data_IF_649632039441
#
_entry.id   IF_649632039441
#
_cell.length_a   1.000
_cell.length_b   1.000
_cell.length_c   1.000
_cell.angle_alpha   90.00
_cell.angle_beta   90.00
_cell.angle_gamma   90.00
#
_symmetry.space_group_name_H-M   'P 1'
#
loop_
_entity.id
_entity.type
_entity.pdbx_description
1 polymer ?
#
# COMPACT_ATOMS: atom_id res chain seq x y z
N UNK A 1 -58.08 -38.20 -28.50
CA UNK A 1 -57.32 -37.47 -29.15
C UNK A 1 -56.42 -36.64 -27.77
N UNK A 2 -55.60 -37.45 -26.63
CA UNK A 2 -55.00 -36.61 -25.73
C UNK A 2 -53.83 -35.75 -26.48
N UNK A 3 -53.51 -34.50 -25.93
CA UNK A 3 -52.43 -34.35 -26.16
C UNK A 3 -52.05 -33.84 -24.30
N UNK A 4 -50.72 -34.33 -24.67
CA UNK A 4 -49.84 -34.55 -23.32
C UNK A 4 -48.78 -33.71 -23.66
N UNK A 5 -49.11 -32.50 -22.59
CA UNK A 5 -48.12 -31.13 -22.43
C UNK A 5 -47.20 -31.86 -21.22
N UNK A 6 -46.12 -31.63 -21.64
CA UNK A 6 -44.67 -31.79 -21.13
C UNK A 6 -44.64 -31.04 -20.43
N UNK A 7 -44.10 -30.75 -19.45
CA UNK A 7 -43.90 -29.70 -18.65
C UNK A 7 -42.54 -29.67 -18.32
N UNK A 8 -41.41 -28.85 -19.35
CA UNK A 8 -39.84 -28.87 -19.19
C UNK A 8 -40.00 -28.07 -17.95
N UNK A 9 -39.52 -28.36 -16.91
CA UNK A 9 -39.21 -27.45 -15.48
C UNK A 9 -37.61 -27.60 -16.09
N UNK A 10 -37.21 -26.73 -16.70
CA UNK A 10 -36.04 -26.26 -16.47
C UNK A 10 -35.21 -25.65 -15.53
N UNK A 11 -34.93 -26.51 -14.97
CA UNK A 11 -33.86 -26.51 -13.60
C UNK A 11 -32.85 -25.69 -13.89
N UNK A 12 -32.86 -24.20 -13.39
CA UNK A 12 -31.77 -23.48 -13.92
C UNK A 12 -30.74 -23.53 -12.29
N UNK A 13 -30.20 -24.63 -12.27
CA UNK A 13 -29.37 -24.73 -11.25
C UNK A 13 -28.41 -23.59 -11.04
N UNK A 14 -28.85 -22.64 -10.53
CA UNK A 14 -28.17 -21.40 -9.85
C UNK A 14 -26.90 -22.29 -8.72
N UNK A 15 -25.86 -22.34 -9.46
CA UNK A 15 -24.69 -22.65 -8.99
C UNK A 15 -24.74 -21.68 -8.10
N UNK A 16 -24.55 -22.18 -6.51
CA UNK A 16 -23.80 -21.53 -5.35
C UNK A 16 -22.67 -21.09 -5.59
N UNK A 17 -22.64 -20.25 -6.22
CA UNK A 17 -20.85 -19.60 -6.21
C UNK A 17 -20.16 -19.15 -4.82
N UNK A 18 -19.54 -20.35 -4.12
CA UNK A 18 -19.36 -20.22 -2.73
C UNK A 18 -18.50 -18.85 -2.82
N UNK A 19 -19.03 -17.77 -2.47
CA UNK A 19 -18.31 -16.02 -2.71
C UNK A 19 -16.27 -16.82 -1.72
N UNK A 20 -15.36 -15.49 -2.75
CA UNK A 20 -14.16 -16.49 -2.44
C UNK A 20 -14.10 -15.05 -1.08
N UNK A 21 -12.92 -16.52 -0.53
CA UNK A 21 -12.40 -15.67 1.43
C UNK A 21 -11.54 -14.50 1.11
N UNK A 22 -10.82 -14.73 -0.38
CA UNK A 22 -9.86 -13.36 -0.56
C UNK A 22 -10.35 -13.10 -2.02
N UNK A 23 -10.51 -11.84 -2.25
CA UNK A 23 -9.75 -10.96 -3.83
C UNK A 23 -8.37 -10.04 -3.28
N UNK A 24 -7.34 -10.75 -4.25
CA UNK A 24 -6.82 -10.22 -4.56
C UNK A 24 -6.38 -9.87 -6.31
N UNK A 25 -6.04 -7.61 -5.39
CA UNK A 25 -6.15 -7.05 -6.19
C UNK A 25 -4.47 -6.69 -6.94
N UNK A 26 -4.32 -6.99 -7.91
CA UNK A 26 -2.76 -6.73 -8.27
C UNK A 26 -2.64 -5.33 -9.48
N UNK A 27 -2.36 -4.05 -8.79
CA UNK A 27 -2.43 -3.21 -10.22
C UNK A 27 -0.81 -3.55 -10.85
N UNK A 28 -1.06 -3.43 -12.22
CA UNK A 28 -0.14 -3.63 -13.30
C UNK A 28 0.08 -2.08 -13.82
N UNK A 29 1.04 -1.57 -14.04
CA UNK A 29 2.11 -0.35 -14.88
C UNK A 29 3.40 -0.77 -14.78
N UNK A 30 3.41 -1.37 -16.42
CA UNK A 30 5.08 -1.51 -16.81
C UNK A 30 5.80 -2.16 -15.98
N UNK A 31 4.42 -3.51 -15.98
CA UNK A 31 5.54 -4.50 -15.47
C UNK A 31 5.58 -5.76 -15.96
N UNK A 32 5.79 -6.34 -17.24
CA UNK A 32 5.75 -7.29 -18.03
C UNK A 32 6.78 -7.93 -17.53
N UNK A 33 8.19 -7.89 -16.89
CA UNK A 33 8.83 -8.64 -15.90
C UNK A 33 8.58 -9.67 -15.28
N UNK A 34 7.58 -8.96 -14.64
CA UNK A 34 7.54 -9.06 -12.97
C UNK A 34 6.34 -10.33 -13.05
N UNK A 35 5.33 -9.85 -13.43
CA UNK A 35 3.88 -10.28 -13.45
C UNK A 35 3.89 -11.86 -13.68
N UNK A 36 4.45 -12.49 -14.70
CA UNK A 36 4.75 -13.69 -14.64
C UNK A 36 4.50 -14.19 -13.49
N UNK A 37 5.45 -14.09 -12.69
CA UNK A 37 6.12 -14.81 -11.75
C UNK A 37 5.44 -14.70 -10.17
N UNK A 38 4.58 -13.37 -10.30
CA UNK A 38 3.61 -12.75 -9.32
C UNK A 38 2.34 -13.75 -9.66
N UNK A 39 1.81 -13.51 -10.35
CA UNK A 39 0.59 -14.55 -10.67
C UNK A 39 0.72 -15.92 -10.63
N UNK A 40 2.36 -16.78 -11.19
CA UNK A 40 2.79 -17.92 -10.78
C UNK A 40 2.35 -18.83 -9.33
N UNK A 41 2.91 -17.77 -8.35
CA UNK A 41 2.82 -17.74 -7.04
C UNK A 41 1.65 -17.42 -6.44
N UNK A 42 1.08 -16.97 -6.91
CA UNK A 42 -0.60 -16.75 -6.64
C UNK A 42 -1.37 -18.21 -6.81
N UNK A 43 -1.08 -19.15 -7.97
CA UNK A 43 -1.53 -20.09 -8.20
C UNK A 43 -1.38 -21.31 -7.43
N UNK A 44 0.29 -20.96 -7.24
CA UNK A 44 0.50 -22.09 -6.41
C UNK A 44 0.14 -22.32 -4.39
N UNK A 45 -0.63 -21.08 -3.95
CA UNK A 45 -1.31 -21.19 -3.06
C UNK A 45 -1.65 -21.98 -2.13
N UNK A 46 -1.81 -22.68 -1.71
CA UNK A 46 -2.73 -24.00 -1.12
C UNK A 46 -4.40 -23.64 -0.62
N UNK A 47 -4.55 -21.62 -0.61
CA UNK A 47 -5.67 -21.59 -0.75
C UNK A 47 -6.13 -20.98 -2.12
N UNK A 48 -5.64 -20.77 -3.31
CA UNK A 48 -5.99 -20.68 -4.16
C UNK A 48 -7.28 -20.76 -4.94
N UNK A 49 -7.97 -21.73 -4.32
CA UNK A 49 -9.18 -22.43 -4.93
C UNK A 49 -10.23 -21.21 -4.21
N UNK A 50 -9.67 -20.83 -2.92
CA UNK A 50 -10.56 -19.81 -2.36
C UNK A 50 -10.59 -17.85 -2.15
N UNK A 51 -9.38 -18.04 -3.96
CA UNK A 51 -9.41 -16.78 -3.88
C UNK A 51 -10.14 -16.38 -5.70
N UNK A 52 -10.50 -15.12 -5.68
CA UNK A 52 -10.39 -13.99 -6.77
C UNK A 52 -9.31 -13.34 -7.56
N UNK A 53 -8.59 -13.39 -8.30
CA UNK A 53 -7.76 -12.42 -9.06
C UNK A 53 -8.44 -11.16 -9.60
N UNK A 54 -8.45 -9.91 -9.11
CA UNK A 54 -8.43 -8.68 -10.20
C UNK A 54 -7.10 -8.56 -10.36
N UNK A 55 -7.04 -8.39 -11.78
CA UNK A 55 -5.68 -8.21 -12.74
C UNK A 55 -5.86 -6.23 -12.78
N UNK A 56 -5.72 -5.41 -12.69
CA UNK A 56 -5.77 -4.10 -12.93
C UNK A 56 -4.18 -3.38 -13.64
N UNK A 57 -4.51 -2.93 -14.76
CA UNK A 57 -3.82 -2.65 -15.87
C UNK A 57 -4.06 -0.76 -15.75
N UNK A 58 -2.68 -0.43 -15.42
CA UNK A 58 -2.70 1.55 -15.71
C UNK A 58 -2.07 1.99 -16.84
N UNK A 59 -2.75 1.63 -17.74
CA UNK A 59 -2.40 1.65 -18.97
C UNK A 59 -1.04 1.66 -19.56
N UNK A 60 -0.55 0.48 -19.35
CA UNK A 60 0.56 0.18 -19.67
C UNK A 60 0.96 0.17 -21.05
N UNK A 61 2.57 0.19 -21.51
CA UNK A 61 2.97 0.54 -22.55
C UNK A 61 4.21 -0.44 -23.03
N UNK A 62 4.48 -1.28 -22.34
CA UNK A 62 5.37 -2.68 -22.41
C UNK A 62 5.01 -4.13 -22.61
N UNK A 63 3.91 -3.76 -23.03
CA UNK A 63 2.79 -5.12 -23.89
C UNK A 63 2.09 -5.85 -22.37
N UNK A 64 2.81 -5.18 -21.06
CA UNK A 64 2.04 -5.91 -20.12
C UNK A 64 0.58 -5.88 -19.75
N UNK A 65 -0.06 -5.33 -20.36
CA UNK A 65 -1.38 -5.09 -20.31
C UNK A 65 -2.01 -6.34 -20.62
N UNK A 66 -1.77 -6.45 -22.01
CA UNK A 66 -2.25 -7.94 -22.95
C UNK A 66 -1.62 -9.47 -22.32
N UNK A 67 -0.60 -8.82 -21.82
CA UNK A 67 -0.04 -10.16 -20.51
C UNK A 67 -0.72 -9.97 -19.50
N UNK A 68 -1.57 -9.33 -18.24
CA UNK A 68 -2.35 -9.15 -17.77
C UNK A 68 -3.74 -9.89 -17.94
N UNK A 69 -3.97 -9.43 -19.07
CA UNK A 69 -5.84 -9.90 -19.70
C UNK A 69 -5.09 -11.45 -20.01
N UNK A 70 -4.36 -12.00 -20.46
CA UNK A 70 -4.08 -13.18 -20.27
C UNK A 70 -4.05 -14.57 -19.51
N UNK A 71 -2.79 -13.66 -17.99
CA UNK A 71 -2.79 -14.20 -16.95
C UNK A 71 -3.92 -13.90 -16.00
N UNK A 72 -4.69 -12.72 -15.94
CA UNK A 72 -6.03 -12.77 -15.45
C UNK A 72 -7.52 -14.28 -16.11
N UNK A 73 -7.19 -13.85 -17.81
CA UNK A 73 -8.29 -15.25 -18.19
C UNK A 73 -7.91 -16.74 -17.60
N UNK A 74 -6.86 -16.84 -17.38
CA UNK A 74 -6.34 -18.58 -16.79
C UNK A 74 -6.34 -18.73 -15.20
N UNK A 75 -6.42 -17.81 -14.72
CA UNK A 75 -6.37 -17.48 -13.23
C UNK A 75 -7.84 -18.23 -12.61
N UNK A 76 -8.44 -19.48 -11.80
CA UNK A 76 -9.53 -19.39 -11.51
C UNK A 76 -10.34 -18.40 -10.74
N UNK A 77 -11.18 -17.65 -11.01
CA UNK A 77 -11.94 -16.72 -10.87
C UNK A 77 -11.17 -15.14 -10.93
N UNK A 78 -9.89 -15.16 -12.14
CA UNK A 78 -9.88 -14.11 -12.79
C UNK A 78 -10.35 -13.16 -13.36
N UNK A 79 -10.17 -11.86 -13.09
CA UNK A 79 -10.69 -10.92 -14.11
C UNK A 79 -9.70 -10.24 -14.35
N UNK A 80 -9.58 -9.37 -15.29
CA UNK A 80 -9.10 -8.74 -16.06
C UNK A 80 -9.88 -6.80 -16.18
N UNK A 81 -9.33 -6.01 -15.60
CA UNK A 81 -9.59 -4.61 -15.43
C UNK A 81 -9.00 -3.67 -15.83
N UNK A 82 -9.08 -2.94 -16.75
CA UNK A 82 -8.81 -1.81 -17.30
C UNK A 82 -8.97 -0.78 -17.38
N UNK A 83 -8.15 -0.20 -16.25
CA UNK A 83 -8.00 1.42 -15.55
C UNK A 83 -7.80 2.68 -16.68
N UNK A 84 -8.05 2.51 -18.25
CA UNK A 84 -7.89 3.42 -19.40
C UNK A 84 -7.16 4.57 -19.40
N UNK A 85 -6.47 4.43 -18.08
CA UNK A 85 -5.19 5.56 -17.53
C UNK A 85 -4.75 5.25 -16.70
N UNK A 86 -3.17 6.15 -16.46
CA UNK A 86 -2.67 5.52 -14.94
C UNK A 86 -3.37 6.65 -14.03
N UNK A 87 -3.45 6.22 -13.31
CA UNK A 87 -4.81 6.35 -12.27
C UNK A 87 -3.85 6.52 -10.71
N UNK A 88 -2.71 6.32 -10.67
CA UNK A 88 -1.70 6.14 -9.87
C UNK A 88 -1.67 4.69 -8.97
N UNK A 89 -1.45 4.52 -7.79
CA UNK A 89 -1.60 3.79 -6.28
C UNK A 89 -3.58 4.10 -6.30
N UNK A 90 -3.57 4.88 -5.51
CA UNK A 90 -4.60 5.15 -4.55
C UNK A 90 -6.11 4.54 -5.78
N UNK A 91 -6.25 5.19 -6.85
CA UNK A 91 -7.28 5.19 -7.49
C UNK A 91 -7.06 3.58 -8.43
N UNK A 92 -5.78 3.85 -8.85
CA UNK A 92 -5.46 2.22 -9.41
C UNK A 92 -6.17 1.14 -9.04
N UNK A 93 -6.14 0.98 -7.67
CA UNK A 93 -6.74 0.02 -6.67
C UNK A 93 -8.12 -0.17 -6.56
N UNK A 94 -8.55 1.11 -6.07
CA UNK A 94 -10.10 1.42 -5.50
C UNK A 94 -10.87 0.86 -6.68
N UNK A 95 -10.71 0.92 -7.90
CA UNK A 95 -11.44 0.72 -8.95
C UNK A 95 -11.95 -0.92 -9.31
N UNK A 96 -10.62 -1.52 -8.43
CA UNK A 96 -10.63 -3.44 -9.02
C UNK A 96 -11.25 -4.06 -7.44
N UNK A 97 -11.02 -2.79 -6.38
CA UNK A 97 -11.67 -2.88 -5.15
C UNK A 97 -12.90 -3.11 -4.56
N UNK A 98 -13.10 -2.37 -5.72
CA UNK A 98 -14.96 -1.82 -5.99
C UNK A 98 -15.86 -2.87 -6.37
N UNK A 99 -15.22 -3.61 -7.54
CA UNK A 99 -15.25 -5.16 -7.79
C UNK A 99 -15.47 -6.04 -7.52
N UNK A 100 -14.97 -6.56 -5.69
CA UNK A 100 -14.39 -7.49 -5.13
C UNK A 100 -15.31 -7.84 -4.14
N UNK A 101 -15.32 -9.19 -4.63
CA UNK A 101 -16.40 -10.20 -3.76
C UNK A 101 -16.29 -11.17 -2.58
N UNK A 102 -14.62 -10.96 -2.18
CA UNK A 102 -13.87 -11.60 -0.90
C UNK A 102 -14.38 -11.20 0.22
N UNK A 103 -14.27 -11.51 1.45
CA UNK A 103 -14.41 -10.95 2.90
C UNK A 103 -13.05 -10.27 3.00
N UNK A 104 -12.01 -10.77 2.77
CA UNK A 104 -10.54 -10.49 2.80
C UNK A 104 -10.58 -9.08 1.21
N UNK A 105 -9.56 -8.04 1.30
CA UNK A 105 -8.75 -7.59 -0.09
C UNK A 105 -7.59 -7.79 0.15
N UNK A 106 -6.59 -8.23 -0.74
CA UNK A 106 -5.29 -8.07 -1.02
C UNK A 106 -4.73 -6.90 -2.13
N UNK A 107 -4.58 -5.88 -1.46
CA UNK A 107 -3.79 -5.33 -2.42
C UNK A 107 -2.23 -5.55 -2.32
N UNK A 108 -1.74 -5.84 -4.23
CA UNK A 108 -0.30 -6.66 -4.01
C UNK A 108 -0.20 -6.09 -5.06
N UNK A 109 1.68 -5.80 -4.93
CA UNK A 109 2.24 -5.50 -5.80
C UNK A 109 2.83 -6.28 -7.02
N UNK A 110 2.68 -6.15 -8.00
CA UNK A 110 3.17 -6.94 -9.85
C UNK A 110 4.41 -7.51 -9.46
N UNK A 111 5.83 -6.78 -8.82
CA UNK A 111 7.13 -6.82 -8.73
C UNK A 111 7.27 -8.31 -7.37
N UNK A 112 6.02 -8.84 -7.09
CA UNK A 112 6.34 -10.17 -5.99
C UNK A 112 5.94 -11.21 -6.04
N UNK A 113 6.43 -12.34 -5.08
CA UNK A 113 6.47 -13.49 -5.56
C UNK A 113 5.88 -13.96 -3.91
N UNK A 114 5.25 -14.99 -3.51
CA UNK A 114 4.43 -15.13 -2.39
C UNK A 114 5.19 -16.96 -2.00
N UNK A 115 5.64 -17.27 -0.78
CA UNK A 115 5.52 -18.44 -0.62
C UNK A 115 4.35 -19.54 -0.32
N UNK A 116 3.96 -20.82 -0.98
CA UNK A 116 2.76 -21.42 -1.07
C UNK A 116 2.06 -21.17 0.22
N UNK A 117 2.24 -21.47 1.36
CA UNK A 117 1.52 -21.45 2.67
C UNK A 117 1.12 -19.52 2.72
N UNK A 118 2.09 -18.37 2.26
CA UNK A 118 2.02 -16.93 2.74
C UNK A 118 0.11 -16.47 2.50
N UNK A 119 -0.49 -17.08 1.88
CA UNK A 119 -2.04 -16.19 1.97
C UNK A 119 -2.96 -17.20 2.84
N UNK A 120 -2.59 -18.65 3.20
CA UNK A 120 -3.19 -18.79 4.43
C UNK A 120 -3.05 -18.50 5.26
N UNK A 121 -1.18 -18.68 5.60
CA UNK A 121 -0.98 -17.79 7.06
C UNK A 121 -1.20 -16.29 7.52
N UNK A 122 -1.77 -15.41 6.40
CA UNK A 122 -1.87 -14.51 6.32
C UNK A 122 -3.40 -14.52 6.88
N UNK A 123 -3.95 -14.81 6.12
CA UNK A 123 -5.74 -14.84 5.80
C UNK A 123 -5.97 -15.52 8.00
N UNK A 124 -5.16 -16.35 8.33
CA UNK A 124 -5.36 -17.02 9.87
C UNK A 124 -5.05 -16.52 10.53
N UNK A 125 -4.15 -15.80 10.41
CA UNK A 125 -3.00 -15.09 11.58
C UNK A 125 -4.06 -13.62 11.55
N UNK A 126 -4.59 -12.81 10.46
CA UNK A 126 -5.32 -12.03 11.15
C UNK A 126 -7.18 -12.31 11.57
N UNK A 127 -7.56 -13.68 11.57
CA UNK A 127 -8.43 -14.09 12.06
C UNK A 127 -8.14 -13.99 13.50
N UNK A 128 -7.41 -15.04 13.59
CA UNK A 128 -7.26 -15.41 14.98
C UNK A 128 -6.46 -14.31 15.56
N UNK A 129 -6.15 -13.22 15.60
CA UNK A 129 -5.65 -11.66 16.18
C UNK A 129 -6.60 -10.68 16.33
N UNK A 130 -7.81 -11.25 15.69
CA UNK A 130 -9.51 -10.33 15.81
C UNK A 130 -8.53 -8.73 14.56
N UNK A 131 -7.39 -9.04 13.50
CA UNK A 131 -7.41 -7.56 13.23
C UNK A 131 -8.01 -7.71 11.91
N UNK A 132 -8.26 -6.00 11.48
CA UNK A 132 -8.83 -5.90 10.40
C UNK A 132 -8.31 -5.29 9.08
N UNK A 133 -7.13 -5.54 9.13
CA UNK A 133 -5.81 -5.06 8.67
C UNK A 133 -4.71 -5.79 8.62
N UNK A 134 -3.73 -6.75 8.00
CA UNK A 134 -2.45 -7.21 8.28
C UNK A 134 -1.50 -7.44 6.98
N UNK A 135 -0.20 -8.08 6.70
CA UNK A 135 0.88 -7.62 6.11
C UNK A 135 1.61 -9.16 6.93
N UNK A 136 1.96 -9.37 5.65
CA UNK A 136 3.15 -10.50 5.82
C UNK A 136 4.35 -10.25 5.99
N UNK A 137 5.59 -10.92 6.34
CA UNK A 137 6.97 -10.45 6.57
C UNK A 137 7.47 -10.91 5.27
N UNK A 138 7.44 -9.22 4.68
CA UNK A 138 8.23 -9.26 3.20
C UNK A 138 9.66 -9.28 3.37
N UNK A 139 10.67 -9.97 2.43
CA UNK A 139 12.14 -10.53 2.22
C UNK A 139 12.34 -9.38 1.10
N UNK A 140 13.54 -8.84 0.88
CA UNK A 140 13.92 -8.95 -0.80
C UNK A 140 14.41 -9.99 -1.55
N UNK A 141 13.77 -9.94 -2.67
CA UNK A 141 14.04 -10.58 -3.92
C UNK A 141 15.29 -11.05 -4.46
N UNK A 142 16.05 -10.28 -3.82
CA UNK A 142 17.57 -10.77 -4.64
C UNK A 142 18.24 -11.38 -3.46
N UNK A 143 18.08 -11.27 -2.17
CA UNK A 143 18.81 -11.84 -1.10
C UNK A 143 18.41 -12.52 0.14
N UNK A 144 16.78 -12.21 -0.39
CA UNK A 144 16.46 -12.90 0.98
C UNK A 144 16.40 -12.15 2.56
N UNK A 145 17.07 -10.95 2.22
CA UNK A 145 17.21 -9.90 3.71
C UNK A 145 15.79 -9.46 4.13
N UNK A 146 15.82 -9.78 5.24
CA UNK A 146 14.33 -8.58 5.83
C UNK A 146 14.25 -6.99 5.23
N UNK A 147 13.04 -7.04 4.70
CA UNK A 147 12.45 -5.84 3.97
C UNK A 147 11.37 -5.07 5.01
N UNK A 148 10.27 -5.50 5.31
CA UNK A 148 9.64 -5.09 5.66
C UNK A 148 8.56 -6.06 6.61
N UNK A 149 7.93 -5.87 8.06
CA UNK A 149 6.73 -6.14 8.04
C UNK A 149 5.32 -5.27 8.09
N UNK A 150 5.34 -3.85 7.53
CA UNK A 150 4.34 -2.64 8.25
C UNK A 150 5.24 -1.49 8.55
N UNK A 151 4.51 -0.78 8.32
CA UNK A 151 4.77 0.79 9.44
C UNK A 151 4.95 0.22 10.79
N UNK A 152 5.44 0.56 11.22
CA UNK A 152 5.75 0.18 12.68
C UNK A 152 5.32 1.57 13.65
N UNK A 153 5.03 2.60 12.92
CA UNK A 153 4.59 4.11 13.80
C UNK A 153 4.89 5.13 13.12
N UNK A 154 5.19 6.24 14.17
CA UNK A 154 5.48 7.56 13.71
C UNK A 154 6.45 7.89 14.09
N UNK A 155 7.63 8.50 13.66
CA UNK A 155 8.46 9.47 14.03
C UNK A 155 8.29 10.54 14.53
N UNK A 156 9.66 11.15 15.62
CA UNK A 156 9.15 12.21 16.68
C UNK A 156 8.21 13.82 15.15
N UNK A 157 8.63 13.42 13.69
CA UNK A 157 8.07 14.47 13.21
C UNK A 157 7.17 13.97 12.16
N UNK A 158 6.17 12.74 12.24
CA UNK A 158 5.20 12.13 12.17
C UNK A 158 5.43 11.51 10.56
N UNK A 159 6.61 10.98 10.06
CA UNK A 159 6.84 10.37 9.29
C UNK A 159 7.02 8.87 9.76
N UNK A 160 6.22 7.79 8.87
CA UNK A 160 6.13 6.73 8.77
C UNK A 160 7.36 5.96 9.72
N UNK A 161 7.31 5.48 10.26
CA UNK A 161 8.92 4.34 10.60
C UNK A 161 8.66 2.89 10.68
N UNK A 162 9.88 2.31 10.26
CA UNK A 162 9.48 0.62 10.31
C UNK A 162 10.33 0.29 10.76
N UNK A 163 10.02 -1.03 11.13
CA UNK A 163 11.14 -2.01 11.74
C UNK A 163 12.50 -2.14 11.56
N UNK A 164 13.40 -2.34 11.61
CA UNK A 164 15.19 -2.73 11.35
C UNK A 164 15.01 -4.24 11.22
N UNK A 165 14.86 -5.06 11.61
CA UNK A 165 14.82 -6.40 11.62
C UNK A 165 13.41 -7.15 11.56
N UNK A 166 13.12 -8.67 11.50
CA UNK A 166 12.19 -9.34 11.28
C UNK A 166 12.57 -9.51 13.20
N UNK A 167 11.62 -9.13 13.87
CA UNK A 167 10.43 -8.83 15.46
C UNK A 167 10.67 -10.76 15.91
N UNK A 168 11.39 -10.73 16.67
CA UNK A 168 11.87 -12.37 17.18
C UNK A 168 10.14 -12.90 17.71
N UNK A 169 10.04 -14.07 17.49
CA UNK A 169 9.10 -14.97 17.63
C UNK A 169 8.34 -15.20 16.00
N UNK A 170 7.06 -16.30 15.79
CA UNK A 170 5.70 -15.85 15.31
C UNK A 170 4.59 -15.14 15.50
N UNK A 171 4.39 -14.77 16.57
CA UNK A 171 3.14 -13.76 17.13
C UNK A 171 2.75 -12.69 16.19
N UNK A 172 1.65 -12.54 15.91
CA UNK A 172 1.28 -11.16 15.35
C UNK A 172 1.44 -10.04 16.29
N UNK A 173 2.25 -8.69 15.54
CA UNK A 173 2.86 -7.56 15.96
C UNK A 173 1.90 -6.46 15.34
N UNK A 174 1.84 -5.66 16.58
CA UNK A 174 0.70 -4.71 16.16
C UNK A 174 1.41 -3.22 14.87
N UNK A 175 1.19 -3.12 14.24
CA UNK A 175 1.98 -2.24 13.42
C UNK A 175 1.09 -0.79 13.40
N UNK A 176 1.23 0.25 12.78
CA UNK A 176 0.43 1.31 12.26
C UNK A 176 -0.74 1.00 11.13
N UNK A 177 0.62 0.56 9.95
CA UNK A 177 0.03 0.11 8.67
C UNK A 177 0.77 -1.17 8.29
N UNK A 178 -0.42 -1.98 7.38
CA UNK A 178 0.62 -2.41 6.65
C UNK A 178 1.43 -1.79 5.16
N UNK A 179 2.24 -2.23 4.61
CA UNK A 179 2.71 -1.29 3.29
C UNK A 179 2.24 -1.40 2.02
N UNK A 180 2.10 -0.81 1.55
CA UNK A 180 1.41 -0.86 0.05
C UNK A 180 2.14 -1.65 -0.83
N UNK A 181 3.45 -2.66 -0.88
CA UNK A 181 3.36 -3.74 -1.37
C UNK A 181 2.35 -5.23 -1.33
N UNK A 182 2.12 -5.10 -0.18
CA UNK A 182 1.09 -6.40 0.19
C UNK A 182 -0.23 -5.60 1.59
N UNK A 183 -1.20 -5.24 1.36
CA UNK A 183 -1.87 -4.62 1.82
C UNK A 183 -3.14 -5.63 2.13
N UNK A 184 -3.63 -6.60 3.37
CA UNK A 184 -4.64 -7.20 3.43
C UNK A 184 -5.26 -6.38 4.11
N UNK A 185 -6.75 -6.32 3.85
CA UNK A 185 -7.72 -5.61 4.99
C UNK A 185 -9.38 -6.24 4.75
N UNK A 186 -10.10 -6.35 5.73
CA UNK A 186 -11.77 -6.93 5.57
C UNK A 186 -12.03 -5.48 4.81
N UNK A 187 -12.68 -6.49 3.60
CA UNK A 187 -13.89 -5.66 2.78
C UNK A 187 -14.14 -4.97 3.15
N UNK A 188 -15.50 -4.90 3.92
CA UNK A 188 -16.13 -3.99 5.24
C UNK A 188 -15.42 -3.20 5.27
N UNK A 189 -14.74 -2.99 6.21
CA UNK A 189 -13.24 -2.05 6.63
C UNK A 189 -13.29 -1.52 5.63
N UNK A 190 -12.32 -1.87 4.64
CA UNK A 190 -12.22 -0.69 3.41
C UNK A 190 -12.84 0.39 3.25
N UNK A 191 -14.53 -0.53 2.95
CA UNK A 191 -15.69 0.48 2.22
C UNK A 191 -16.02 1.01 3.40
N UNK A 192 -15.84 0.95 4.91
CA UNK A 192 -16.20 1.95 5.68
C UNK A 192 -15.56 3.26 5.97
N UNK A 193 -13.82 2.52 5.44
CA UNK A 193 -12.95 4.14 5.36
C UNK A 193 -13.07 4.58 4.35
N UNK A 194 -13.86 4.18 3.41
CA UNK A 194 -13.77 5.19 1.95
C UNK A 194 -12.66 4.90 1.05
N UNK A 195 -11.79 3.72 1.51
CA UNK A 195 -11.47 3.43 0.44
C UNK A 195 -10.25 4.19 0.72
N UNK A 196 -9.03 4.08 -0.16
CA UNK A 196 -7.60 4.65 -0.29
C UNK A 196 -8.03 6.22 -1.17
N UNK A 197 -7.91 7.34 -0.67
CA UNK A 197 -7.94 8.71 -1.00
C UNK A 197 -7.32 8.81 -2.28
N UNK A 198 -8.09 9.31 -3.62
CA UNK A 198 -7.51 9.38 -4.71
C UNK A 198 -6.43 10.70 -4.88
N UNK A 199 -6.56 11.55 -3.91
CA UNK A 199 -5.64 12.82 -4.00
C UNK A 199 -4.12 12.11 -3.64
N UNK A 200 -3.89 11.41 -2.76
CA UNK A 200 -2.27 10.95 -2.75
C UNK A 200 -1.70 10.35 -4.06
N UNK A 201 -2.99 9.93 -5.17
CA UNK A 201 -2.27 9.06 -6.01
C UNK A 201 -0.91 7.91 -6.17
N UNK A 202 0.06 8.06 -5.26
CA UNK A 202 0.88 7.24 -4.64
C UNK A 202 1.52 8.20 -3.23
N UNK A 203 2.45 6.95 -3.05
CA UNK A 203 3.14 7.55 -1.50
C UNK A 203 2.53 7.66 -0.21
N UNK A 204 2.45 7.12 0.95
CA UNK A 204 1.71 7.47 2.40
C UNK A 204 0.57 7.35 2.15
N UNK A 205 0.31 6.06 1.26
CA UNK A 205 -1.80 5.94 1.23
C UNK A 205 -1.62 5.39 2.25
N UNK A 206 -0.73 4.10 2.55
CA UNK A 206 -0.95 3.15 3.57
C UNK A 206 -1.29 3.83 4.97
N UNK A 207 -0.15 4.86 5.33
CA UNK A 207 -0.09 5.78 6.67
C UNK A 207 -1.56 6.59 6.56
N UNK A 208 -1.65 6.83 5.85
CA UNK A 208 -3.27 7.56 5.87
C UNK A 208 -4.45 6.45 6.10
N UNK A 209 -4.57 5.31 5.08
CA UNK A 209 -5.33 4.18 5.61
C UNK A 209 -5.36 3.93 7.39
N UNK A 210 -3.89 3.66 7.20
CA UNK A 210 -3.66 3.00 8.76
C UNK A 210 -4.05 3.79 9.49
N UNK A 211 -3.77 5.03 9.81
CA UNK A 211 -4.26 5.98 10.62
C UNK A 211 -6.19 6.17 10.69
N UNK A 212 -6.47 6.01 9.62
CA UNK A 212 -8.15 6.14 9.34
C UNK A 212 -8.94 4.79 10.18
N UNK A 213 -8.01 3.91 9.91
CA UNK A 213 -8.28 2.53 10.53
C UNK A 213 -8.03 2.96 11.96
N UNK A 214 -7.15 2.95 12.77
CA UNK A 214 -6.75 2.73 14.19
C UNK A 214 -7.40 3.51 14.74
N UNK A 215 -7.94 5.10 14.22
CA UNK A 215 -8.59 6.22 14.27
C UNK A 215 -10.09 6.04 14.91
N UNK A 216 -10.73 4.99 13.49
CA UNK A 216 -12.52 4.29 13.46
C UNK A 216 -12.39 2.83 14.74
N UNK A 217 -11.38 2.56 15.43
CA UNK A 217 -11.45 1.74 15.99
C UNK A 217 -10.50 0.23 15.86
N UNK A 218 -10.55 0.56 14.74
CA UNK A 218 -10.01 -0.63 13.55
C UNK A 218 -8.19 -1.45 14.54
N UNK A 219 -7.91 -2.64 13.84
CA UNK A 219 -6.53 -3.18 14.04
C UNK A 219 -5.52 -3.41 13.11
N UNK A 220 -4.40 -3.37 13.17
CA UNK A 220 -3.53 -3.62 12.12
C UNK A 220 -2.59 -4.44 12.93
N UNK A 221 -1.94 -5.64 11.96
CA UNK A 221 -1.03 -6.45 12.34
C UNK A 221 0.16 -7.25 11.53
N UNK A 222 1.28 -7.24 11.67
CA UNK A 222 2.40 -7.67 10.98
C UNK A 222 2.50 -9.32 11.12
N UNK A 223 2.67 -10.03 10.31
CA UNK A 223 2.58 -11.57 10.56
C UNK A 223 3.77 -12.12 10.18
N UNK A 224 4.55 -12.22 10.97
CA UNK A 224 6.10 -12.88 10.90
C UNK A 224 6.47 -14.28 10.28
N UNK A 225 5.57 -15.50 10.13
CA UNK A 225 4.74 -16.79 9.52
C UNK A 225 4.67 -16.55 8.37
N UNK A 226 3.62 -15.42 7.52
CA UNK A 226 3.56 -14.83 6.73
C UNK A 226 4.81 -14.59 5.64
N UNK A 227 5.00 -15.38 4.64
CA UNK A 227 6.40 -14.96 3.95
C UNK A 227 6.23 -14.55 2.28
N UNK A 228 6.33 -13.38 2.06
CA UNK A 228 6.65 -13.24 0.79
C UNK A 228 7.89 -12.41 0.27
N UNK A 229 8.10 -12.50 -1.04
CA UNK A 229 9.58 -11.65 -1.42
C UNK A 229 8.77 -10.24 -2.68
N UNK A 230 9.55 -9.34 -2.42
CA UNK A 230 9.47 -7.80 -3.20
C UNK A 230 10.70 -7.57 -3.47
N UNK A 231 10.71 -7.57 -5.11
CA UNK A 231 11.40 -6.55 -5.63
C UNK A 231 12.25 -5.20 -5.21
N UNK A 232 11.21 -4.03 -4.99
CA UNK A 232 11.46 -2.54 -4.22
C UNK A 232 11.89 -2.19 -5.41
N UNK A 233 11.22 -0.81 -5.75
CA UNK A 233 11.87 0.44 -6.48
C UNK A 233 11.96 -0.55 -7.97
N UNK A 234 11.30 -1.47 -8.18
CA UNK A 234 11.40 -1.87 -9.86
C UNK A 234 11.60 -0.66 -10.81
N UNK A 235 10.76 0.49 -10.66
CA UNK A 235 11.05 1.35 -11.35
C UNK A 235 12.30 2.31 -11.11
N UNK A 236 12.30 2.85 -10.07
CA UNK A 236 14.22 3.15 -9.90
C UNK A 236 15.16 2.81 -10.58
N UNK A 237 15.36 1.31 -10.35
CA UNK A 237 16.61 0.25 -10.27
C UNK A 237 15.99 -1.15 -11.38
N UNK A 238 15.47 -0.77 -12.62
CA UNK A 238 14.70 -1.61 -13.33
C UNK A 238 15.89 -2.86 -13.71
N UNK A 239 17.18 -2.45 -13.57
CA UNK A 239 18.23 -3.87 -14.14
C UNK A 239 18.14 -4.81 -12.72
N UNK A 240 18.23 -4.18 -11.49
CA UNK A 240 17.68 -5.26 -10.33
C UNK A 240 19.17 -6.28 -10.01
N UNK A 241 20.30 -6.04 -10.39
CA UNK A 241 21.64 -6.61 -10.24
C UNK A 241 21.99 -5.80 -8.76
N UNK A 242 22.46 -6.96 -8.15
CA UNK A 242 23.04 -6.00 -7.41
C UNK A 242 22.69 -5.09 -5.94
N UNK A 243 23.37 -4.47 -4.84
CA UNK A 243 23.19 -3.70 -3.75
C UNK A 243 22.99 -2.55 -4.77
N UNK A 244 21.83 -1.51 -4.25
CA UNK A 244 21.80 -0.20 -3.88
C UNK A 244 22.57 0.52 -4.31
N UNK A 245 23.35 0.58 -4.79
CA UNK A 245 25.23 1.69 -4.85
C UNK A 245 25.04 2.94 -4.38
N UNK A 246 23.60 3.87 -5.33
CA UNK A 246 22.96 4.78 -5.32
C UNK A 246 21.76 5.13 -4.77
N UNK A 247 21.82 6.53 -3.84
CA UNK A 247 20.42 6.69 -3.26
C UNK A 247 19.85 7.57 -4.47
N UNK A 248 19.00 6.37 -4.98
CA UNK A 248 17.76 7.31 -6.50
C UNK A 248 16.30 8.05 -5.72
N UNK A 249 16.19 9.22 -6.06
CA UNK A 249 14.85 9.56 -5.67
C UNK A 249 14.50 10.78 -7.17
N UNK A 250 13.22 10.85 -7.11
CA UNK A 250 12.76 11.52 -7.81
C UNK A 250 11.93 13.17 -7.33
N UNK A 251 12.10 14.08 -8.42
CA UNK A 251 11.37 15.00 -7.93
C UNK A 251 9.84 14.68 -7.48
N UNK A 252 8.99 14.12 -8.18
CA UNK A 252 8.01 13.91 -7.95
C UNK A 252 7.88 12.90 -6.99
N UNK A 253 8.83 12.00 -6.42
CA UNK A 253 8.50 10.87 -5.11
C UNK A 253 8.91 12.00 -3.98
N UNK A 254 9.46 12.62 -3.90
CA UNK A 254 9.71 13.76 -2.94
C UNK A 254 8.44 14.69 -2.18
N UNK A 255 7.75 15.34 -3.98
CA UNK A 255 6.47 15.54 -3.94
C UNK A 255 5.52 15.32 -3.04
N UNK A 256 5.17 13.65 -3.69
CA UNK A 256 4.03 13.06 -3.05
C UNK A 256 4.39 12.83 -1.44
N UNK A 257 5.75 12.17 -1.14
CA UNK A 257 5.73 12.11 0.22
C UNK A 257 5.48 12.84 0.91
N UNK A 258 6.36 14.23 1.25
CA UNK A 258 6.11 15.40 2.19
C UNK A 258 4.76 15.89 1.51
N UNK A 259 4.26 16.04 0.35
CA UNK A 259 2.66 16.35 0.47
C UNK A 259 1.71 15.55 1.37
N UNK A 260 1.82 14.47 1.12
CA UNK A 260 1.03 13.04 1.60
C UNK A 260 0.74 12.76 3.23
N UNK A 261 2.19 12.57 3.35
CA UNK A 261 2.66 12.57 4.65
C UNK A 261 1.28 13.37 5.51
N UNK A 262 1.88 14.78 5.05
CA UNK A 262 1.52 16.14 6.16
C UNK A 262 -0.27 15.72 6.04
N UNK A 263 -1.08 15.33 4.40
CA UNK A 263 -2.38 15.36 4.42
C UNK A 263 -2.23 14.31 5.42
N UNK A 264 -2.02 13.19 5.51
CA UNK A 264 -2.36 11.82 6.05
C UNK A 264 -2.53 12.47 8.30
N UNK A 265 -2.00 12.79 8.54
CA UNK A 265 -1.83 13.60 9.80
C UNK A 265 -3.26 14.73 9.95
N UNK A 266 -3.19 15.82 8.67
CA UNK A 266 -3.95 16.85 8.69
C UNK A 266 -4.99 16.39 8.97
N UNK A 267 -5.90 14.81 8.38
CA UNK A 267 -6.28 14.44 7.92
C UNK A 267 -7.25 13.54 9.05
N UNK A 268 -6.28 12.47 9.65
CA UNK A 268 -6.77 12.19 10.80
C UNK A 268 -6.32 12.33 12.12
N UNK A 269 -5.69 13.63 12.35
CA UNK A 269 -5.24 14.45 13.23
C UNK A 269 -6.26 14.74 14.39
N UNK A 270 -5.90 14.94 15.72
CA UNK A 270 -6.58 15.89 16.28
C UNK A 270 -5.17 16.96 16.99
N UNK A 271 -5.44 17.26 18.09
CA UNK A 271 -4.10 18.00 18.82
C UNK A 271 -2.57 17.71 18.41
N UNK A 272 -2.83 16.45 18.39
CA UNK A 272 -0.83 16.08 18.76
C UNK A 272 -0.62 15.68 17.32
N UNK A 273 -1.42 15.15 16.69
CA UNK A 273 -0.96 14.75 15.37
C UNK A 273 -0.67 15.72 14.33
N UNK A 274 -1.94 17.38 14.64
CA UNK A 274 -1.57 18.27 13.90
C UNK A 274 0.21 19.20 14.61
N UNK A 275 0.07 19.02 15.84
CA UNK A 275 1.62 19.48 16.12
C UNK A 275 2.63 18.56 15.64
N UNK A 276 2.55 17.44 15.35
CA UNK A 276 3.80 16.70 14.73
C UNK A 276 3.66 17.40 12.98
N UNK A 277 2.76 17.49 12.47
CA UNK A 277 2.51 17.78 11.21
C UNK A 277 3.50 19.23 11.09
N UNK A 278 3.08 20.26 12.09
CA UNK A 278 3.49 21.45 12.17
C UNK A 278 4.97 21.11 12.15
N UNK A 279 5.92 20.28 12.93
CA UNK A 279 7.10 19.97 12.83
C UNK A 279 7.75 19.20 12.00
N UNK A 280 6.47 18.66 10.88
CA UNK A 280 6.98 17.92 9.81
C UNK A 280 6.98 19.23 8.59
N UNK A 281 6.51 20.34 8.70
CA UNK A 281 6.41 21.37 7.56
C UNK A 281 7.55 22.07 7.95
N UNK A 282 8.26 22.49 9.44
CA UNK A 282 9.57 22.98 9.72
C UNK A 282 10.51 21.97 9.20
N UNK A 283 10.43 20.86 9.11
CA UNK A 283 11.35 19.71 8.76
C UNK A 283 11.24 19.73 6.60
N UNK A 284 10.29 19.32 6.23
CA UNK A 284 10.40 19.60 4.91
C UNK A 284 11.14 21.10 4.40
N UNK A 285 10.93 22.05 4.84
CA UNK A 285 11.63 22.93 4.44
C UNK A 285 12.91 23.31 4.28
N UNK A 286 13.39 22.83 6.04
CA UNK A 286 15.00 22.84 6.04
C UNK A 286 15.60 21.57 5.30
N UNK A 287 14.81 20.30 4.99
CA UNK A 287 15.39 19.52 4.29
C UNK A 287 15.47 19.52 2.29
N UNK A 288 14.49 20.98 2.00
CA UNK A 288 14.36 21.06 1.08
C UNK A 288 15.28 22.42 0.97
N UNK A 289 16.03 23.08 1.78
CA UNK A 289 17.28 24.07 1.86
C UNK A 289 18.49 23.21 1.47
N UNK A 290 18.82 21.93 2.30
CA UNK A 290 19.68 21.26 2.55
C UNK A 290 19.77 20.71 0.77
N UNK A 291 18.88 20.23 0.33
CA UNK A 291 18.93 19.64 -1.11
C UNK A 291 18.84 20.26 -2.03
N UNK A 292 18.59 21.81 -1.86
CA UNK A 292 19.10 22.84 -2.81
C UNK A 292 20.40 23.08 -2.80
N UNK A 293 20.82 23.19 -1.82
CA UNK A 293 22.36 23.56 -1.33
C UNK A 293 23.49 22.33 -1.62
N UNK A 294 23.28 21.40 -1.69
CA UNK A 294 23.59 20.12 -1.66
C UNK A 294 23.72 19.40 -3.36
N UNK A 295 22.99 19.86 -4.04
CA UNK A 295 22.34 19.61 -5.15
C UNK A 295 23.04 20.88 -6.44
N UNK A 296 23.02 21.61 -5.62
CA UNK A 296 22.64 23.36 -6.16
C UNK A 296 21.39 23.38 -7.56
N UNK A 297 20.62 22.67 -7.14
CA UNK A 297 19.33 22.71 -7.79
C UNK A 297 18.35 23.24 -7.52
N UNK A 298 17.75 24.47 -7.92
CA UNK A 298 16.77 25.26 -7.30
C UNK A 298 15.32 24.60 -7.42
N UNK A 299 15.04 23.67 -8.96
CA UNK A 299 14.08 22.91 -9.34
C UNK A 299 13.43 22.22 -8.07
N UNK A 300 14.37 21.47 -7.72
CA UNK A 300 14.16 20.33 -6.63
C UNK A 300 13.55 20.94 -5.29
N UNK A 301 14.24 21.94 -4.96
CA UNK A 301 13.70 22.47 -3.40
C UNK A 301 12.20 23.04 -4.25
N UNK A 302 12.20 24.15 -5.22
CA UNK A 302 10.65 24.37 -6.11
C UNK A 302 9.26 23.57 -6.02
N UNK A 303 9.97 22.68 -6.64
CA UNK A 303 9.17 21.64 -6.66
C UNK A 303 9.09 20.48 -6.39
N UNK A 304 9.95 19.91 -5.27
CA UNK A 304 9.96 18.79 -4.63
C UNK A 304 9.34 19.22 -3.03
N UNK A 305 9.20 20.41 -2.85
CA UNK A 305 9.42 20.56 -1.12
C UNK A 305 8.53 21.76 -0.95
N UNK A 306 8.67 23.18 -2.03
CA UNK A 306 7.22 24.24 -1.62
C UNK A 306 6.43 24.18 -2.45
N UNK A 307 6.50 22.89 -3.46
CA UNK A 307 4.99 22.66 -4.06
C UNK A 307 4.22 21.74 -3.58
N UNK A 308 5.16 20.96 -2.69
CA UNK A 308 4.35 19.77 -2.09
C UNK A 308 3.55 20.78 -0.71
N UNK A 309 3.92 21.35 0.11
CA UNK A 309 3.19 22.35 0.79
C UNK A 309 2.37 23.35 0.35
N UNK A 310 2.17 24.05 -0.58
CA UNK A 310 1.16 25.06 -1.50
C UNK A 310 0.30 24.08 -1.78
N UNK A 311 0.46 22.90 -2.14
CA UNK A 311 -0.52 21.69 -2.55
C UNK A 311 -1.32 21.39 -1.57
N UNK A 312 -0.80 20.98 -0.48
CA UNK A 312 -1.17 20.81 0.90
C UNK A 312 -2.18 22.06 1.33
N UNK A 313 -1.82 23.30 1.22
CA UNK A 313 -2.79 24.52 1.03
C UNK A 313 -3.75 24.60 -0.02
N UNK A 314 -3.79 24.45 -0.99
CA UNK A 314 -4.81 24.14 -2.09
C UNK A 314 -5.74 23.02 -2.04
N UNK A 315 -5.46 21.85 -0.93
CA UNK A 315 -6.60 20.63 -0.96
C UNK A 315 -7.23 21.10 0.65
N UNK A 316 -6.99 22.27 1.46
CA UNK A 316 -7.50 22.94 2.42
C UNK A 316 -8.59 21.80 2.68
N UNK A 317 -10.00 22.57 1.33
CA UNK A 317 -11.02 21.92 1.51
C UNK A 317 -10.90 20.36 1.72
N UNK A 318 -10.76 20.08 0.52
CA UNK A 318 -10.55 18.13 1.46
C UNK A 318 -10.18 17.67 2.11
N UNK A 319 -8.94 18.16 2.78
CA UNK A 319 -8.97 17.53 4.07
C UNK A 319 -9.39 17.46 4.83
N UNK A 320 -9.94 18.94 5.40
CA UNK A 320 -11.04 19.48 6.08
C UNK A 320 -12.05 18.73 6.47
N UNK A 321 -12.67 18.29 5.05
CA UNK A 321 -13.80 17.70 4.76
C UNK A 321 -13.78 16.08 5.07
N UNK A 322 -12.83 15.33 4.77
CA UNK A 322 -12.21 14.14 5.41
C UNK A 322 -11.90 14.26 6.82
N UNK A 323 -11.13 15.71 7.41
CA UNK A 323 -11.28 15.34 8.58
C UNK A 323 -12.40 15.73 9.35
N UNK A 324 -13.63 16.16 8.67
CA UNK A 324 -14.95 16.30 9.57
C UNK A 324 -15.78 14.85 9.66
N UNK A 325 -15.54 13.71 8.25
CA UNK A 325 -15.85 12.67 8.16
C UNK A 325 -15.32 11.70 9.04
N UNK A 326 -14.00 11.69 9.29
CA UNK A 326 -12.74 10.87 10.53
C UNK A 326 -13.34 11.38 11.98
N UNK A 327 -13.49 12.32 12.10
CA UNK A 327 -13.64 12.95 13.38
C UNK A 327 -15.33 12.29 13.77
N UNK A 328 -16.60 11.93 12.64
CA UNK A 328 -17.65 11.44 13.05
C UNK A 328 -17.49 10.64 13.75
N UNK A 329 -16.41 9.23 12.81
CA UNK A 329 -16.46 7.71 13.16
C UNK A 329 -15.13 7.81 13.98
N UNK A 330 -14.64 9.03 14.49
CA UNK A 330 -13.53 8.56 15.74
C UNK A 330 -13.60 7.94 16.98
N UNK A 331 -13.34 6.90 17.81
CA UNK A 331 -13.60 6.03 18.41
C UNK A 331 -11.74 5.78 19.25
N UNK A 332 -11.24 6.37 19.23
CA UNK A 332 -9.49 6.81 19.57
C UNK A 332 -9.00 7.54 19.64
N UNK A 333 -8.57 8.51 20.64
CA UNK A 333 -8.06 9.77 20.64
C UNK A 333 -6.73 9.74 20.43
N UNK A 334 -6.44 10.84 20.02
CA UNK A 334 -4.72 11.24 19.49
C UNK A 334 -3.59 10.78 19.99
N UNK A 335 -3.77 10.74 21.43
CA UNK A 335 -3.19 10.47 23.17
C UNK A 335 -2.70 8.74 22.78
N UNK A 336 -3.82 8.06 22.50
CA UNK A 336 -3.43 6.65 22.36
C UNK A 336 -2.68 5.99 21.25
N UNK A 337 -3.01 6.51 20.20
CA UNK A 337 -2.23 6.40 18.78
C UNK A 337 -0.92 7.10 18.95
N UNK A 338 -0.59 8.33 19.96
CA UNK A 338 0.60 8.49 20.28
C UNK A 338 1.46 7.58 21.03
N UNK A 339 1.04 7.58 22.10
CA UNK A 339 1.35 6.71 22.60
C UNK A 339 1.90 4.93 22.42
N UNK A 340 1.17 4.73 21.63
CA UNK A 340 1.39 3.16 20.75
C UNK A 340 2.37 3.10 19.58
N UNK A 341 1.93 4.40 18.89
CA UNK A 341 3.09 4.19 17.57
C UNK A 341 3.99 5.46 17.43
N UNK A 342 4.28 5.96 18.29
CA UNK A 342 5.28 7.49 17.92
C UNK A 342 6.27 6.84 18.62
N UNK A 343 7.10 6.75 17.71
CA UNK A 343 8.85 5.92 18.12
C UNK A 343 9.89 7.00 18.08
N UNK A 344 10.55 7.09 19.35
CA UNK A 344 11.48 8.37 19.59
C UNK A 344 12.88 8.69 18.51
N UNK A 345 13.26 7.60 17.52
CA UNK A 345 14.02 7.29 16.48
C UNK A 345 13.62 8.12 14.95
N UNK A 346 14.15 9.14 14.85
CA UNK A 346 13.64 10.18 13.62
C UNK A 346 14.20 9.21 12.11
N UNK A 347 13.37 8.91 11.34
CA UNK A 347 13.82 8.01 10.25
C UNK A 347 14.46 8.86 9.31
N UNK A 348 14.68 10.07 9.12
CA UNK A 348 15.69 10.80 8.55
C UNK A 348 17.20 10.73 9.08
N UNK A 349 17.16 10.10 10.55
CA UNK A 349 17.82 9.46 11.04
C UNK A 349 19.18 8.76 9.83
N UNK A 350 18.44 7.69 9.53
CA UNK A 350 18.80 6.45 8.75
C UNK A 350 18.93 6.82 7.63
N UNK A 351 18.22 8.01 6.74
CA UNK A 351 18.52 8.70 5.67
C UNK A 351 19.82 9.22 5.63
N UNK A 352 20.44 10.34 6.79
CA UNK A 352 21.11 11.00 7.07
C UNK A 352 22.64 9.91 7.13
N UNK A 353 22.57 8.56 7.58
CA UNK A 353 23.46 7.79 7.65
C UNK A 353 23.88 6.92 6.52
N UNK A 354 22.86 6.80 5.37
CA UNK A 354 22.72 6.41 4.30
C UNK A 354 23.68 7.28 3.62
N UNK A 355 23.11 8.62 3.22
CA UNK A 355 24.16 9.81 2.72
C UNK A 355 25.61 10.10 2.91
N UNK A 356 25.90 9.59 4.72
CA UNK A 356 27.45 9.22 5.04
C UNK A 356 27.86 7.99 3.82
N UNK A 357 27.62 7.30 3.66
CA UNK A 357 27.98 5.71 3.41
C UNK A 357 27.87 5.30 1.90
N UNK A 358 26.82 6.30 1.28
CA UNK A 358 26.61 5.97 0.06
C UNK A 358 27.22 7.37 -0.87
N UNK A 359 26.90 8.78 -0.23
CA UNK A 359 26.95 9.83 -0.97
C UNK A 359 26.07 10.62 -1.29
N UNK A 360 26.04 11.64 -1.42
CA UNK A 360 24.61 12.72 -2.19
C UNK A 360 23.85 11.92 -2.88
N UNK A 361 22.13 12.14 -2.47
CA UNK A 361 20.93 11.66 -3.40
C UNK A 361 21.34 11.74 -5.00
N UNK A 362 21.24 10.98 -6.03
CA UNK A 362 21.16 11.46 -6.99
C UNK A 362 19.27 11.26 -7.33
N UNK A 363 19.04 13.00 -8.01
CA UNK A 363 17.79 13.14 -7.53
C UNK A 363 17.33 13.52 -9.35
N UNK A 364 16.80 12.74 -10.12
CA UNK A 364 15.91 12.56 -11.61
C UNK A 364 14.64 14.04 -11.40
N UNK A 365 14.78 14.46 -12.52
CA UNK A 365 13.99 15.77 -12.89
C UNK A 365 12.00 15.06 -13.30
N UNK A 366 12.21 13.95 -12.98
CA UNK A 366 11.43 12.89 -13.35
C UNK A 366 9.76 13.29 -12.31
#
# INVERSE_FOLDING_TARGET
MGFDEGSGTDSFAAVNARRPRLSIVVLNYNGARWLDRCVESLRAQTVAGDCELLLADNRSTDGSDVQSRRLAETFPGGRFIDNGANLGFCEGNNRPASEALGEWLLFLNNDTWLEPDCLERLLDGADVSGADAAMPCVLNYADESFQTIGVRGLDPFGWGSHFDAVPSGLSPIEILAPNGCAFLIRATKFRELGGFDPVFFMYADELDLGLRLWVSGGRAVGLPAARMHHRSAANVNPAGDGQMLEIRTSISTRFYSNRNSLLALLKSGGLLLRILALMQVGLILAEGLVAWVLTRNWTVFRRGYLAALADVWRLRAHWRAEHARIESTRLRRDGEIFRRFVTWRPQRWDELQRIRRMGVPKISAR
#
